data_IF_383812283300
#
_entry.id   IF_383812283300
#
_cell.length_a   1.000
_cell.length_b   1.000
_cell.length_c   1.000
_cell.angle_alpha   90.00
_cell.angle_beta   90.00
_cell.angle_gamma   90.00
#
_symmetry.space_group_name_H-M   'P 1'
#
loop_
_entity.id
_entity.type
_entity.pdbx_description
1 polymer ?
#
# COMPACT_ATOMS: atom_id res chain seq x y z
N UNK A 1 -16.81 6.45 3.53
CA UNK A 1 -17.33 5.14 4.33
C UNK A 1 -15.95 5.33 5.73
N UNK A 2 -16.44 5.19 6.37
CA UNK A 2 -15.27 5.06 7.88
C UNK A 2 -14.71 3.84 7.75
N UNK A 3 -13.50 3.89 7.05
CA UNK A 3 -12.83 2.37 7.29
C UNK A 3 -11.85 2.48 8.59
N UNK A 4 -12.57 1.33 8.77
CA UNK A 4 -11.99 1.40 10.36
C UNK A 4 -10.33 0.77 10.51
N UNK A 5 -9.76 1.92 10.12
CA UNK A 5 -8.10 1.33 10.20
C UNK A 5 -7.71 0.43 11.06
N UNK A 6 -7.02 -0.74 10.58
CA UNK A 6 -6.91 -2.13 12.06
C UNK A 6 -6.32 -1.60 12.62
N UNK A 7 -5.73 -2.38 13.36
CA UNK A 7 -4.83 -2.35 14.54
C UNK A 7 -3.42 -1.90 14.48
N UNK A 8 -3.41 -0.67 14.36
CA UNK A 8 -1.61 -0.04 14.11
C UNK A 8 -0.46 -1.03 13.96
N UNK A 9 0.09 -1.29 13.23
CA UNK A 9 0.72 -2.37 12.87
C UNK A 9 2.43 -1.51 12.30
N UNK A 10 3.24 -2.45 12.58
CA UNK A 10 4.68 -1.35 12.11
C UNK A 10 4.97 -1.89 10.59
N UNK A 11 4.72 -0.44 10.17
CA UNK A 11 4.62 -0.37 8.39
C UNK A 11 6.63 -0.42 8.67
N UNK A 12 6.83 -1.74 8.17
CA UNK A 12 8.18 -2.16 7.86
C UNK A 12 8.36 -2.07 6.18
N UNK A 13 7.67 -2.46 5.69
CA UNK A 13 7.27 -2.49 4.05
C UNK A 13 6.93 -1.27 3.97
N UNK A 14 7.14 -1.36 2.47
CA UNK A 14 6.84 -0.12 1.57
C UNK A 14 6.68 -0.44 0.33
N UNK A 15 5.61 -0.03 -0.49
CA UNK A 15 5.40 -0.79 -1.87
C UNK A 15 5.07 0.84 -2.51
N UNK A 16 6.32 1.12 -3.15
CA UNK A 16 6.68 2.51 -4.40
C UNK A 16 5.81 2.43 -5.89
N UNK A 17 5.35 3.13 -6.45
CA UNK A 17 5.03 3.11 -7.96
C UNK A 17 3.56 3.49 -8.04
N UNK A 18 2.98 4.04 -6.98
CA UNK A 18 1.31 4.05 -6.66
C UNK A 18 1.29 5.76 -7.73
N UNK A 19 0.25 5.85 -7.77
CA UNK A 19 -0.50 7.81 -8.47
C UNK A 19 -0.76 7.83 -7.14
N UNK A 20 -0.33 9.50 -7.53
CA UNK A 20 -0.43 10.07 -6.38
C UNK A 20 -2.00 10.56 -6.20
N UNK A 21 -3.21 10.37 -7.16
CA UNK A 21 -4.49 10.58 -7.40
C UNK A 21 -4.76 8.81 -6.79
N UNK A 22 -4.61 8.60 -6.81
CA UNK A 22 -4.90 6.62 -6.17
C UNK A 22 -3.99 5.97 -4.88
N UNK A 23 -3.58 6.92 -4.20
CA UNK A 23 -2.80 6.63 -3.19
C UNK A 23 -3.41 6.44 -1.86
N UNK A 24 -4.85 7.29 -2.14
CA UNK A 24 -6.05 7.04 -1.06
C UNK A 24 -6.75 6.15 -0.87
N UNK A 25 -7.02 5.61 -2.40
CA UNK A 25 -8.13 4.18 -2.90
C UNK A 25 -7.14 3.41 -2.46
N UNK A 26 -5.27 2.89 -3.12
CA UNK A 26 -4.98 1.88 -2.46
C UNK A 26 -4.73 1.70 -1.07
N UNK A 27 -4.97 2.74 -0.48
CA UNK A 27 -4.76 2.65 1.15
C UNK A 27 -6.38 2.43 1.71
N UNK A 28 -7.08 2.82 1.26
CA UNK A 28 -8.48 2.16 1.60
C UNK A 28 -8.88 0.91 1.37
N UNK A 29 -8.04 -0.03 -0.26
CA UNK A 29 -8.29 -0.88 -0.54
C UNK A 29 -7.65 -2.13 0.81
N UNK A 30 -6.78 -1.49 0.54
CA UNK A 30 -5.84 -2.54 1.76
C UNK A 30 -6.62 -2.56 2.83
N UNK A 31 -6.95 -1.37 3.87
CA UNK A 31 -7.42 -1.31 4.86
C UNK A 31 -9.06 -2.33 5.04
N UNK A 32 -9.46 -2.27 3.22
CA UNK A 32 -10.67 -2.68 3.60
C UNK A 32 -10.32 -4.88 3.47
N UNK A 33 -9.20 -4.97 2.84
CA UNK A 33 -8.99 -6.00 3.17
C UNK A 33 -8.04 -6.46 5.18
N UNK A 34 -8.29 -5.20 5.38
CA UNK A 34 -7.96 -5.65 6.92
C UNK A 34 -6.41 -5.16 6.89
N UNK A 35 -5.73 -4.84 6.15
CA UNK A 35 -3.99 -4.29 6.07
C UNK A 35 -3.95 -2.68 6.66
N UNK A 36 -3.18 -2.90 7.58
CA UNK A 36 -2.55 -1.20 8.18
C UNK A 36 -1.67 -0.99 6.83
N UNK A 37 -2.37 0.32 6.07
CA UNK A 37 -1.35 0.79 5.35
C UNK A 37 -1.18 2.52 5.44
N UNK A 38 -0.10 3.22 5.24
CA UNK A 38 0.10 4.29 5.44
C UNK A 38 0.96 4.82 4.48
N UNK A 39 0.14 6.15 3.35
CA UNK A 39 0.51 7.11 2.63
C UNK A 39 1.87 7.37 3.11
N UNK A 40 2.90 7.46 2.12
CA UNK A 40 4.29 7.82 2.35
C UNK A 40 4.91 8.41 1.24
N UNK A 41 5.54 9.31 0.77
CA UNK A 41 6.50 9.90 0.04
C UNK A 41 7.67 9.65 0.06
N UNK A 42 8.43 8.79 -0.95
CA UNK A 42 10.03 7.97 -0.82
C UNK A 42 10.58 9.06 -1.53
N UNK A 43 11.71 8.93 -2.01
CA UNK A 43 12.79 9.66 -2.87
C UNK A 43 12.28 9.69 -4.34
N UNK A 44 11.71 8.44 -4.76
CA UNK A 44 11.20 8.12 -5.97
C UNK A 44 9.67 8.31 -5.90
N UNK A 45 8.90 8.52 -5.23
CA UNK A 45 7.33 9.08 -5.51
C UNK A 45 6.60 8.67 -4.15
N UNK A 46 5.54 8.89 -4.81
CA UNK A 46 4.36 8.70 -3.43
C UNK A 46 4.90 6.78 -3.58
N UNK A 47 4.61 6.60 -2.16
CA UNK A 47 4.28 4.99 -1.65
C UNK A 47 3.84 4.63 -0.32
N UNK A 48 3.04 3.58 -0.63
CA UNK A 48 2.66 3.01 0.67
C UNK A 48 2.85 2.07 1.77
N UNK A 49 2.71 2.45 2.87
CA UNK A 49 3.54 1.37 3.71
C UNK A 49 2.86 0.78 4.48
N UNK A 50 3.26 -0.78 4.62
CA UNK A 50 2.25 -1.84 5.07
C UNK A 50 3.15 -2.80 6.23
N UNK A 51 2.92 -3.84 6.54
CA UNK A 51 3.58 -4.64 7.62
C UNK A 51 4.12 -5.59 6.21
N UNK A 52 5.82 -5.57 6.88
CA UNK A 52 6.53 -7.18 5.88
C UNK A 52 5.65 -8.33 5.82
N UNK A 53 4.46 -8.87 7.20
CA UNK A 53 3.75 -9.59 7.26
C UNK A 53 3.03 -9.71 5.84
N UNK A 54 2.15 -8.78 5.56
CA UNK A 54 1.03 -8.56 4.90
C UNK A 54 1.55 -7.66 3.44
N UNK A 55 2.86 -7.11 3.72
CA UNK A 55 3.37 -7.06 1.93
C UNK A 55 3.15 -7.94 0.79
N UNK A 56 3.10 -8.95 0.50
CA UNK A 56 2.90 -10.08 -0.32
C UNK A 56 1.51 -9.37 -0.81
N UNK A 57 0.67 -9.62 0.17
CA UNK A 57 -0.87 -9.91 0.45
C UNK A 57 -1.25 -8.01 -0.46
N UNK A 58 -0.74 -7.05 0.10
CA UNK A 58 -0.77 -6.18 -0.23
C UNK A 58 -0.55 -5.49 -1.45
N UNK A 59 0.56 -6.05 -1.67
CA UNK A 59 1.14 -6.06 -3.16
C UNK A 59 0.13 -6.58 -4.39
N UNK A 60 -0.53 -7.93 -3.87
CA UNK A 60 -1.31 -8.33 -4.92
C UNK A 60 -2.38 -7.61 -4.77
N UNK A 61 -3.13 -7.85 -4.12
CA UNK A 61 -4.33 -6.45 -3.77
C UNK A 61 -4.23 -5.33 -4.74
N UNK A 62 -3.25 -4.61 -4.41
CA UNK A 62 -2.78 -3.13 -5.34
C UNK A 62 -2.53 -3.68 -6.82
N UNK A 63 -2.08 -4.44 -6.92
CA UNK A 63 -1.45 -5.38 -8.37
C UNK A 63 -2.99 -5.70 -9.22
N UNK A 64 -3.67 -6.20 -8.59
CA UNK A 64 -4.67 -6.62 -8.56
C UNK A 64 -5.79 -5.58 -9.29
N UNK A 65 -5.79 -4.34 -8.09
CA UNK A 65 -6.58 -3.23 -8.09
C UNK A 65 -5.48 -2.30 -9.59
N UNK A 66 -4.57 -2.65 -9.86
CA UNK A 66 -3.75 -1.96 -10.64
C UNK A 66 -3.12 -0.78 -10.61
N UNK A 67 -3.24 -0.55 -9.12
CA UNK A 67 -2.09 0.54 -8.65
C UNK A 67 -0.75 -0.10 -8.76
N UNK A 68 -0.10 -0.70 -8.90
CA UNK A 68 1.57 -0.97 -8.73
C UNK A 68 1.50 -1.80 -10.10
N UNK A 69 2.97 -2.11 -10.54
CA UNK A 69 3.22 -3.16 -11.46
C UNK A 69 3.78 -3.96 -10.72
N UNK A 70 3.81 -5.62 -10.87
CA UNK A 70 4.60 -6.23 -10.20
C UNK A 70 6.60 -6.15 -10.60
N UNK A 71 6.77 -5.04 -11.69
CA UNK A 71 8.04 -4.25 -11.55
C UNK A 71 8.51 -3.46 -10.99
N UNK A 72 8.13 -2.82 -10.23
CA UNK A 72 8.25 -1.64 -9.10
C UNK A 72 9.02 -2.35 -8.01
N UNK A 73 10.33 -3.06 -8.44
CA UNK A 73 11.70 -3.45 -7.49
C UNK A 73 12.61 -2.55 -7.65
N UNK A 74 13.29 -1.51 -7.00
CA UNK A 74 14.30 -0.98 -7.28
C UNK A 74 14.92 -1.91 -7.06
N UNK A 75 16.26 -2.02 -8.08
CA UNK A 75 17.60 -2.56 -8.26
C UNK A 75 18.19 -1.61 -7.55
#
# INVERSE_FOLDING_TARGET
EKVEMPEKEVVTGSVSGIDIMDLEDAVDSLCKAGIYAESGMGCTGPMVMVSESKLEKALEVLADAGYVSKESLPC
#
